data_IF_919706481846
#
_entry.id   IF_919706481846
#
_cell.length_a   1.000
_cell.length_b   1.000
_cell.length_c   1.000
_cell.angle_alpha   90.00
_cell.angle_beta   90.00
_cell.angle_gamma   90.00
#
_symmetry.space_group_name_H-M   'P 1'
#
loop_
_entity.id
_entity.type
_entity.pdbx_description
1 polymer ?
#
# COMPACT_ATOMS: atom_id res chain seq x y z
N UNK A 1 -3.95 -0.56 42.78
CA UNK A 1 -3.06 0.71 42.90
C UNK A 1 -2.56 0.60 41.97
N UNK A 2 -3.08 1.03 40.78
CA UNK A 2 -1.98 0.87 39.55
C UNK A 2 -1.06 2.17 39.22
N UNK A 3 0.10 1.23 39.05
CA UNK A 3 1.49 2.30 39.10
C UNK A 3 1.06 3.32 37.83
N UNK A 4 1.31 4.79 38.35
CA UNK A 4 1.43 5.28 37.32
C UNK A 4 2.68 5.74 36.37
N UNK A 5 2.29 5.19 35.47
CA UNK A 5 3.17 5.15 34.20
C UNK A 5 4.07 6.50 33.72
N UNK A 6 4.95 7.04 33.72
CA UNK A 6 5.47 8.31 34.10
C UNK A 6 6.09 7.75 32.66
N UNK A 7 5.35 8.30 31.29
CA UNK A 7 5.63 7.90 29.70
C UNK A 7 6.30 9.44 29.84
N UNK A 8 7.35 9.21 29.35
CA UNK A 8 8.08 10.30 28.43
C UNK A 8 7.85 10.59 27.51
N UNK A 9 8.22 11.77 26.71
CA UNK A 9 7.71 12.23 25.51
C UNK A 9 7.92 11.63 24.35
N UNK A 10 9.68 10.86 24.16
CA UNK A 10 10.16 9.93 23.71
C UNK A 10 9.55 8.32 23.38
N UNK A 11 8.74 8.03 24.47
CA UNK A 11 8.60 6.52 24.96
C UNK A 11 6.90 6.93 23.80
N UNK A 12 6.18 8.05 24.16
CA UNK A 12 4.81 8.46 23.60
C UNK A 12 5.07 8.37 22.34
N UNK A 13 5.61 8.84 21.33
CA UNK A 13 6.29 8.95 20.83
C UNK A 13 5.77 7.68 19.67
N UNK A 14 6.91 7.15 19.98
CA UNK A 14 7.45 5.36 19.64
C UNK A 14 6.33 4.74 19.84
N UNK A 15 5.69 4.95 21.06
CA UNK A 15 4.11 3.81 20.95
C UNK A 15 3.16 4.18 19.92
N UNK A 16 3.17 5.56 19.73
CA UNK A 16 1.76 6.04 18.94
C UNK A 16 2.14 6.19 17.53
N UNK A 17 3.53 6.04 17.15
CA UNK A 17 4.48 5.51 15.55
C UNK A 17 4.11 4.05 15.40
N UNK A 18 4.57 3.47 16.55
CA UNK A 18 4.37 1.84 16.26
C UNK A 18 3.37 1.17 16.23
N UNK A 19 1.81 1.83 16.96
CA UNK A 19 0.58 1.31 16.35
C UNK A 19 0.35 2.21 15.49
N UNK A 20 0.33 3.60 14.61
CA UNK A 20 -0.19 4.07 13.56
C UNK A 20 0.54 2.93 12.33
N UNK A 21 2.29 2.44 12.50
CA UNK A 21 2.57 1.98 11.28
C UNK A 21 1.71 0.37 11.68
N UNK A 22 1.88 -0.18 12.31
CA UNK A 22 0.86 -1.69 12.50
C UNK A 22 -0.44 -1.49 11.99
N UNK A 23 -1.14 -0.31 12.66
CA UNK A 23 -2.43 -0.19 12.20
C UNK A 23 -2.77 0.20 10.55
N UNK A 24 -1.95 0.74 9.73
CA UNK A 24 -1.56 1.39 8.18
C UNK A 24 -1.15 -0.14 7.97
N UNK A 25 -0.05 -0.92 7.71
CA UNK A 25 0.00 -2.14 7.63
C UNK A 25 -0.77 -3.25 7.49
N UNK A 26 -1.73 -3.44 8.57
CA UNK A 26 -2.55 -4.13 8.87
C UNK A 26 -4.16 -3.87 7.32
N UNK A 27 -3.98 -2.68 7.01
CA UNK A 27 -5.00 -2.02 6.18
C UNK A 27 -4.61 -2.63 5.21
N UNK A 28 -3.42 -1.98 4.93
CA UNK A 28 -2.28 -2.10 3.71
C UNK A 28 -2.94 -3.72 2.97
N UNK A 29 -2.21 -4.83 3.89
CA UNK A 29 -2.21 -6.05 3.63
C UNK A 29 -3.63 -6.76 3.31
N UNK A 30 -4.97 -5.83 4.31
CA UNK A 30 -5.99 -6.27 3.55
C UNK A 30 -6.52 -5.96 2.29
N UNK A 31 -6.05 -4.74 1.76
CA UNK A 31 -6.74 -3.72 0.89
C UNK A 31 -6.16 -4.62 -0.68
N UNK A 32 -4.51 -4.91 -0.44
CA UNK A 32 -4.02 -5.91 -1.47
C UNK A 32 -4.39 -7.37 -1.62
N UNK A 33 -4.97 -8.02 -0.40
CA UNK A 33 -5.04 -9.24 -0.86
C UNK A 33 -6.65 -9.39 -1.49
N UNK A 34 -7.65 -8.32 -0.94
CA UNK A 34 -8.76 -8.15 -1.48
C UNK A 34 -8.88 -8.42 -3.02
N UNK A 35 -8.00 -7.68 -3.38
CA UNK A 35 -7.40 -7.50 -4.91
C UNK A 35 -6.49 -8.31 -6.02
N UNK A 36 -6.04 -9.88 -5.24
CA UNK A 36 -4.99 -10.49 -5.63
C UNK A 36 -5.80 -11.64 -6.06
N UNK A 37 -5.49 -11.96 -7.50
CA UNK A 37 -6.58 -12.89 -8.39
C UNK A 37 -5.20 -14.12 -8.98
N UNK A 38 -5.34 -15.37 -9.02
CA UNK A 38 -4.90 -16.58 -9.65
C UNK A 38 -6.05 -17.12 -10.63
N UNK A 39 -5.34 -16.68 -11.82
CA UNK A 39 -5.06 -17.00 -13.58
C UNK A 39 -4.70 -18.55 -13.51
N UNK A 40 -5.30 -19.30 -14.04
CA UNK A 40 -4.89 -20.87 -14.55
C UNK A 40 -4.59 -20.18 -15.93
N UNK A 41 -3.38 -21.59 -16.48
CA UNK A 41 -2.88 -21.40 -17.48
C UNK A 41 -4.39 -21.31 -18.69
N UNK A 42 -3.67 -20.50 -19.89
CA UNK A 42 -4.86 -19.93 -21.14
C UNK A 42 -5.76 -19.50 -20.56
N UNK A 43 -6.17 -18.90 -19.11
CA UNK A 43 -7.44 -18.99 -18.59
C UNK A 43 -7.66 -17.34 -18.60
N UNK A 44 -8.42 -16.44 -18.75
CA UNK A 44 -8.92 -14.78 -18.40
C UNK A 44 -9.55 -14.91 -17.42
N UNK A 45 -9.13 -14.15 -16.44
CA UNK A 45 -9.95 -13.01 -15.64
C UNK A 45 -10.68 -11.85 -15.46
N UNK A 46 -11.82 -11.51 -15.91
CA UNK A 46 -12.30 -10.67 -16.36
C UNK A 46 -13.07 -9.86 -14.91
N UNK A 47 -12.79 -8.22 -14.73
CA UNK A 47 -12.97 -7.45 -13.68
C UNK A 47 -14.18 -6.34 -14.01
N UNK A 48 -15.29 -6.48 -13.69
CA UNK A 48 -16.26 -5.48 -14.48
C UNK A 48 -16.34 -4.24 -13.21
N UNK A 49 -16.05 -3.24 -13.51
CA UNK A 49 -15.94 -1.81 -12.59
C UNK A 49 -17.19 -0.97 -13.03
N UNK A 50 -17.94 -0.26 -12.61
CA UNK A 50 -18.53 1.26 -12.91
C UNK A 50 -17.48 2.60 -12.50
N UNK A 51 -17.00 3.10 -13.92
CA UNK A 51 -16.55 4.20 -13.32
C UNK A 51 -17.79 5.56 -13.76
N UNK A 52 -17.61 6.29 -12.90
CA UNK A 52 -18.27 7.18 -13.26
C UNK A 52 -17.48 8.54 -13.43
N UNK A 53 -18.44 9.53 -13.48
CA UNK A 53 -18.02 11.01 -14.42
C UNK A 53 -16.93 11.73 -14.22
N UNK A 54 -16.01 10.36 -13.94
CA UNK A 54 -14.30 10.86 -14.19
C UNK A 54 -14.02 10.87 -15.46
N UNK A 55 -12.65 12.32 -16.02
CA UNK A 55 -12.90 11.94 -17.20
C UNK A 55 -11.41 10.99 -17.67
N UNK A 56 -10.49 10.10 -16.46
CA UNK A 56 -10.02 9.19 -16.66
C UNK A 56 -10.01 7.97 -15.88
N UNK A 57 -9.64 6.64 -16.55
CA UNK A 57 -9.85 5.76 -14.89
C UNK A 57 -8.30 5.55 -15.18
N UNK A 58 -8.04 4.43 -14.19
CA UNK A 58 -6.67 4.13 -13.66
C UNK A 58 -7.11 2.78 -14.09
N UNK A 59 -5.48 1.67 -14.24
CA UNK A 59 -5.43 0.46 -13.53
C UNK A 59 -4.09 0.22 -12.91
N UNK A 60 -3.65 -0.41 -12.18
CA UNK A 60 -2.83 -0.53 -11.64
C UNK A 60 -2.44 -2.42 -11.69
N UNK A 61 -1.34 -3.29 -12.44
CA UNK A 61 -1.58 -4.46 -12.29
C UNK A 61 -0.18 -4.65 -12.18
N UNK A 62 0.14 -5.92 -10.80
CA UNK A 62 1.30 -6.40 -10.14
C UNK A 62 1.62 -7.63 -10.13
N UNK A 63 2.36 -8.28 -10.93
CA UNK A 63 3.16 -9.44 -11.29
C UNK A 63 4.08 -10.06 -10.56
N UNK A 64 4.61 -10.54 -8.93
CA UNK A 64 5.27 -10.53 -8.36
C UNK A 64 6.30 -11.76 -8.51
N UNK A 65 5.96 -12.26 -9.46
CA UNK A 65 6.93 -13.63 -9.76
C UNK A 65 6.41 -14.54 -11.17
N UNK A 66 5.91 -13.60 -12.20
CA UNK A 66 5.28 -13.95 -13.24
C UNK A 66 6.64 -14.14 -14.52
N UNK A 67 7.16 -14.38 -14.97
CA UNK A 67 7.66 -14.59 -16.17
C UNK A 67 7.16 -14.86 -17.50
N UNK A 68 6.28 -13.73 -17.96
CA UNK A 68 5.58 -14.10 -19.34
C UNK A 68 5.18 -12.78 -20.02
N UNK A 69 4.11 -12.30 -20.48
CA UNK A 69 3.60 -11.19 -21.51
C UNK A 69 2.05 -11.82 -21.54
N UNK A 70 1.60 -11.23 -19.99
CA UNK A 70 0.57 -11.19 -20.21
C UNK A 70 -0.77 -10.19 -20.86
N UNK A 71 -1.95 -10.44 -21.76
CA UNK A 71 -2.27 -9.70 -22.63
C UNK A 71 -3.57 -9.00 -21.76
N UNK A 72 -3.57 -8.02 -21.58
CA UNK A 72 -4.85 -6.71 -21.56
C UNK A 72 -5.28 -6.63 -22.51
N UNK A 73 -6.51 -6.28 -21.82
CA UNK A 73 -7.76 -5.81 -22.57
C UNK A 73 -8.81 -4.97 -22.00
N UNK A 74 -8.94 -4.01 -22.02
CA UNK A 74 -9.94 -3.05 -21.76
C UNK A 74 -11.35 -2.54 -22.66
N UNK A 75 -12.56 -3.51 -22.61
CA UNK A 75 -13.42 -2.94 -22.77
C UNK A 75 -14.64 -1.78 -22.21
N UNK A 76 -15.43 -0.86 -23.14
CA UNK A 76 -16.46 -0.34 -22.51
C UNK A 76 -17.59 -0.63 -22.29
N UNK A 77 -18.68 -0.36 -22.26
CA UNK A 77 -19.94 -1.09 -21.83
C UNK A 77 -21.12 -1.02 -22.99
N UNK A 78 -19.85 -0.61 -24.33
CA UNK A 78 -20.69 -1.22 -25.77
C UNK A 78 -19.77 -2.25 -26.35
N UNK A 79 -18.91 -2.94 -25.44
CA UNK A 79 -18.43 -3.77 -25.95
C UNK A 79 -17.15 -3.57 -27.10
N UNK A 80 -16.46 -2.21 -26.95
CA UNK A 80 -15.43 -1.74 -27.76
C UNK A 80 -14.35 -1.35 -27.07
N UNK A 81 -13.62 -2.27 -27.44
CA UNK A 81 -12.14 -2.13 -27.25
C UNK A 81 -10.97 -0.62 -27.39
N UNK A 82 -11.07 -0.66 -25.85
CA UNK A 82 -10.21 0.71 -25.61
C UNK A 82 -9.18 0.44 -25.26
N UNK A 83 -8.47 -0.77 -25.19
CA UNK A 83 -7.29 -1.01 -24.90
C UNK A 83 -7.03 -2.02 -25.68
N UNK A 84 -5.79 -2.94 -25.84
CA UNK A 84 -5.59 -4.17 -26.46
C UNK A 84 -3.90 -4.05 -26.77
N UNK A 85 -3.27 -5.12 -25.34
CA UNK A 85 -2.13 -4.89 -25.83
C UNK A 85 -1.20 -6.16 -24.44
N UNK A 86 0.00 -6.40 -24.82
CA UNK A 86 0.31 -7.62 -23.88
C UNK A 86 1.18 -6.28 -22.60
N UNK A 87 1.64 -6.84 -21.82
CA UNK A 87 1.69 -6.22 -20.81
C UNK A 87 3.02 -6.85 -20.33
N UNK A 88 4.34 -6.21 -19.95
CA UNK A 88 5.31 -6.72 -19.27
C UNK A 88 5.77 -6.53 -17.62
N UNK A 89 5.93 -7.33 -17.16
CA UNK A 89 6.13 -7.63 -15.64
C UNK A 89 7.27 -6.52 -15.07
N UNK A 90 7.17 -6.17 -14.00
CA UNK A 90 6.59 -6.30 -12.74
C UNK A 90 4.95 -5.56 -12.66
N UNK A 91 5.15 -4.53 -12.70
CA UNK A 91 4.07 -3.37 -12.12
C UNK A 91 3.72 -2.86 -13.72
N UNK A 92 2.40 -2.46 -13.76
CA UNK A 92 2.15 -1.42 -15.19
C UNK A 92 1.03 -0.54 -14.42
N UNK A 93 1.33 0.98 -14.42
CA UNK A 93 0.25 1.76 -13.77
C UNK A 93 0.10 2.43 -15.21
N UNK A 94 -1.19 2.74 -15.61
CA UNK A 94 -1.39 3.60 -16.55
C UNK A 94 -2.97 4.24 -16.18
N UNK A 95 -2.64 5.47 -16.77
CA UNK A 95 -4.21 6.17 -16.75
C UNK A 95 -4.70 6.59 -18.59
N UNK A 96 -6.26 6.05 -18.48
CA UNK A 96 -6.60 6.15 -19.57
C UNK A 96 -7.96 7.20 -19.42
N UNK A 97 -8.24 7.53 -20.72
CA UNK A 97 -9.33 8.73 -21.27
C UNK A 97 -10.48 7.93 -21.22
N UNK A 98 -11.74 8.12 -20.74
CA UNK A 98 -12.99 7.59 -20.74
C UNK A 98 -13.88 8.70 -21.24
N UNK A 99 -14.83 7.98 -22.25
CA UNK A 99 -15.22 8.85 -23.01
C UNK A 99 -16.93 9.46 -22.62
N UNK A 100 -17.19 8.13 -21.78
CA UNK A 100 -18.83 8.27 -20.66
C UNK A 100 -19.01 7.79 -19.48
N UNK A 101 -19.68 7.78 -18.32
CA UNK A 101 -19.70 6.98 -17.13
C UNK A 101 -20.42 6.22 -17.63
N UNK A 102 -19.91 4.65 -17.20
CA UNK A 102 -20.79 3.21 -17.94
C UNK A 102 -19.56 1.91 -16.82
N UNK A 103 -19.99 0.75 -17.42
CA UNK A 103 -18.87 -0.53 -16.88
C UNK A 103 -18.20 -0.19 -17.77
N UNK A 104 -17.06 -0.30 -17.23
CA UNK A 104 -15.91 -0.93 -17.93
C UNK A 104 -15.66 -2.07 -17.33
N UNK A 105 -14.73 -3.06 -18.02
CA UNK A 105 -14.17 -4.74 -17.85
C UNK A 105 -13.12 -4.69 -18.84
N UNK A 106 -12.26 -4.72 -17.65
CA UNK A 106 -10.84 -4.94 -17.78
C UNK A 106 -10.83 -6.59 -17.53
N UNK A 107 -9.84 -7.22 -18.63
CA UNK A 107 -10.06 -9.01 -19.06
C UNK A 107 -8.79 -8.70 -19.67
N UNK A 108 -7.51 -10.06 -17.94
CA UNK A 108 -6.39 -10.00 -17.95
C UNK A 108 -6.40 -11.45 -18.66
N UNK A 109 -5.66 -11.60 -19.43
CA UNK A 109 -5.35 -12.93 -19.93
C UNK A 109 -4.30 -13.43 -19.81
N UNK A 110 -3.86 -14.94 -19.00
CA UNK A 110 -3.04 -15.23 -19.15
C UNK A 110 -2.58 -16.32 -20.07
N UNK A 111 -0.98 -16.06 -21.04
CA UNK A 111 -1.07 -17.22 -21.99
C UNK A 111 -0.11 -18.31 -22.10
N UNK A 112 0.00 -18.26 -20.73
CA UNK A 112 1.17 -19.02 -20.69
C UNK A 112 0.60 -20.72 -20.29
N UNK A 113 1.11 -21.74 -20.72
CA UNK A 113 0.60 -23.40 -21.12
C UNK A 113 0.53 -23.98 -19.81
N UNK A 114 1.37 -23.48 -19.06
CA UNK A 114 1.75 -24.28 -17.63
C UNK A 114 1.90 -23.80 -16.39
N UNK A 115 2.44 -22.04 -16.36
CA UNK A 115 2.00 -21.29 -15.15
C UNK A 115 1.27 -21.03 -14.61
N UNK A 116 0.92 -20.97 -13.60
CA UNK A 116 -0.27 -19.93 -13.21
C UNK A 116 -0.01 -18.20 -12.69
N UNK A 117 -0.95 -17.38 -13.08
CA UNK A 117 -0.77 -16.16 -13.03
C UNK A 117 -1.22 -15.58 -11.47
N UNK A 118 -0.23 -15.24 -11.10
CA UNK A 118 -0.99 -14.16 -9.56
C UNK A 118 -0.49 -13.26 -10.13
N UNK A 119 -1.48 -12.44 -9.49
CA UNK A 119 -1.54 -11.37 -9.73
C UNK A 119 -2.57 -9.94 -9.09
N UNK A 120 -2.18 -8.97 -8.83
CA UNK A 120 -2.30 -7.86 -7.87
C UNK A 120 -3.39 -6.79 -8.87
N UNK A 121 -4.82 -6.80 -8.77
CA UNK A 121 -5.00 -5.81 -10.18
C UNK A 121 -6.46 -4.72 -9.18
N UNK A 122 -5.99 -3.28 -9.72
CA UNK A 122 -6.28 -2.34 -9.20
C UNK A 122 -7.16 -1.55 -10.43
N UNK A 123 -8.28 -1.99 -10.52
CA UNK A 123 -9.02 -0.85 -11.84
C UNK A 123 -10.36 -0.12 -11.46
N UNK A 124 -10.27 1.22 -11.83
CA UNK A 124 -11.16 1.87 -11.48
C UNK A 124 -10.98 3.63 -11.70
N UNK A 125 -12.32 3.91 -10.96
CA UNK A 125 -12.10 5.99 -11.40
C UNK A 125 -10.66 5.85 -10.68
N UNK A 126 -9.96 7.29 -11.10
CA UNK A 126 -9.31 7.70 -10.95
C UNK A 126 -9.52 8.36 -9.21
N UNK A 127 -10.65 8.73 -9.11
CA UNK A 127 -10.84 9.21 -7.64
C UNK A 127 -11.74 8.30 -6.40
N UNK A 128 -11.42 7.00 -7.31
CA UNK A 128 -12.10 5.79 -6.73
C UNK A 128 -11.57 5.54 -5.29
N UNK A 129 -12.26 5.32 -3.87
CA UNK A 129 -11.97 5.51 -2.81
C UNK A 129 -10.74 4.31 -2.38
N UNK A 130 -10.85 3.37 -3.17
CA UNK A 130 -9.80 2.26 -3.00
C UNK A 130 -8.56 2.79 -3.53
N UNK A 131 -8.37 3.87 -4.18
CA UNK A 131 -6.73 4.25 -4.82
C UNK A 131 -6.62 4.91 -4.06
N UNK A 132 -7.01 6.06 -3.71
CA UNK A 132 -6.91 7.35 -2.74
C UNK A 132 -6.94 6.30 -1.28
N UNK A 133 -7.53 5.26 -0.53
CA UNK A 133 -7.17 5.04 0.31
C UNK A 133 -5.75 3.89 0.50
N UNK A 134 -5.32 3.40 -0.61
CA UNK A 134 -3.73 2.71 -0.81
C UNK A 134 -2.92 4.01 -0.62
N UNK A 135 -3.27 4.78 -0.91
CA UNK A 135 -2.50 6.20 -0.94
C UNK A 135 -1.88 6.35 0.14
N UNK A 136 -3.26 7.10 0.97
CA UNK A 136 -3.27 7.43 2.33
C UNK A 136 -2.95 6.69 2.85
N UNK A 137 -3.05 5.20 3.20
CA UNK A 137 -2.40 4.30 3.90
C UNK A 137 -0.55 3.42 4.17
N UNK A 138 -0.23 3.99 2.63
CA UNK A 138 1.03 4.12 2.29
C UNK A 138 1.84 5.24 2.80
N UNK A 139 1.07 6.13 2.99
CA UNK A 139 1.77 7.60 3.49
C UNK A 139 1.87 7.86 5.00
N UNK A 140 0.39 7.41 5.85
CA UNK A 140 0.22 6.54 7.42
C UNK A 140 1.31 5.93 7.35
N UNK A 141 1.70 4.55 6.76
CA UNK A 141 2.83 3.76 7.31
C UNK A 141 4.36 3.87 7.27
N UNK A 142 4.35 5.06 6.19
CA UNK A 142 6.09 5.59 6.39
C UNK A 142 6.01 6.91 7.25
N UNK A 143 5.13 7.42 7.52
CA UNK A 143 5.11 8.88 8.57
C UNK A 143 5.16 7.74 10.38
N UNK A 144 4.43 7.00 10.27
CA UNK A 144 4.51 5.71 11.51
C UNK A 144 5.83 5.39 11.24
N UNK A 145 6.63 5.06 10.86
CA UNK A 145 7.56 3.65 10.51
C UNK A 145 8.92 5.87 11.38
N UNK A 146 8.69 6.41 10.73
CA UNK A 146 10.05 7.75 10.59
C UNK A 146 9.61 8.12 12.53
N UNK A 147 8.20 8.04 12.53
CA UNK A 147 7.44 8.92 14.19
C UNK A 147 8.30 7.73 14.86
N UNK A 148 8.20 6.10 14.87
CA UNK A 148 8.68 5.50 15.73
C UNK A 148 10.26 5.37 15.93
N UNK A 149 11.02 5.68 14.86
CA UNK A 149 12.76 5.82 14.79
C UNK A 149 12.97 7.08 15.71
N UNK A 150 12.13 8.12 15.52
CA UNK A 150 12.43 9.29 16.04
C UNK A 150 12.14 9.12 17.64
N UNK A 151 10.98 8.33 17.62
CA UNK A 151 10.85 8.15 19.37
C UNK A 151 11.95 7.78 20.00
N UNK A 152 12.73 6.04 19.21
CA UNK A 152 13.21 5.64 19.79
C UNK A 152 14.66 6.50 19.80
N UNK A 153 15.17 7.47 19.20
CA UNK A 153 16.38 7.99 19.04
C UNK A 153 16.24 9.18 20.24
N UNK A 154 15.11 9.50 20.46
CA UNK A 154 14.73 10.64 21.52
C UNK A 154 14.83 10.15 23.28
N UNK A 155 14.63 9.09 22.92
CA UNK A 155 14.36 8.11 24.42
C UNK A 155 15.44 7.66 24.78
N UNK A 156 16.76 7.26 23.48
CA UNK A 156 18.04 7.11 23.76
C UNK A 156 18.49 7.95 24.54
N UNK A 157 18.59 9.34 24.11
CA UNK A 157 19.35 10.45 23.99
C UNK A 157 18.93 10.88 25.09
N UNK A 158 17.89 11.09 25.94
CA UNK A 158 17.38 11.25 27.23
C UNK A 158 17.82 10.36 28.21
N UNK A 159 17.59 8.82 27.82
CA UNK A 159 18.21 8.31 29.14
C UNK A 159 19.75 8.20 28.89
N UNK A 160 20.84 8.70 27.54
CA UNK A 160 22.39 9.01 28.42
C UNK A 160 22.11 10.55 28.55
N UNK A 161 20.85 11.51 28.49
CA UNK A 161 21.34 12.72 29.58
C UNK A 161 21.70 12.39 30.73
N UNK A 162 20.73 11.52 31.55
CA UNK A 162 20.46 11.13 32.90
C UNK A 162 21.46 10.29 33.44
N UNK A 163 21.86 9.48 32.92
CA UNK A 163 23.26 8.72 32.83
C UNK A 163 24.81 9.81 33.22
N UNK A 164 24.60 10.76 32.32
CA UNK A 164 25.34 11.70 32.43
C UNK A 164 25.16 12.83 34.08
N UNK A 165 24.23 13.25 34.24
CA UNK A 165 23.49 14.14 35.61
C UNK A 165 23.86 13.22 36.72
N UNK A 166 23.65 11.55 36.53
CA UNK A 166 24.00 10.88 37.79
C UNK A 166 25.08 11.21 37.98
N UNK A 167 26.55 10.85 37.15
CA UNK A 167 27.80 11.20 37.20
C UNK A 167 28.22 12.20 37.76
N UNK A 168 27.50 13.13 37.65
CA UNK A 168 28.15 14.73 38.47
C UNK A 168 27.91 15.04 39.45
N UNK A 169 26.56 14.28 39.60
CA UNK A 169 26.34 14.34 41.19
C UNK A 169 26.48 13.52 42.17
N UNK A 170 27.18 12.51 41.56
CA UNK A 170 28.07 11.58 42.82
C UNK A 170 29.11 11.83 43.34
N UNK A 171 29.93 13.06 42.57
CA UNK A 171 31.48 13.52 43.00
C UNK A 171 30.98 14.66 43.63
N UNK A 172 30.18 15.43 44.18
CA UNK A 172 29.58 16.51 44.99
C UNK A 172 29.51 16.53 46.70
N UNK A 173 30.09 14.77 46.88
CA UNK A 173 29.85 14.47 48.16
C UNK A 173 30.47 13.93 48.52
N UNK A 174 32.07 14.53 48.19
CA UNK A 174 33.66 14.01 48.70
C UNK A 174 34.50 15.41 49.00
N UNK A 175 33.56 15.97 49.18
CA UNK A 175 34.12 17.90 49.59
C UNK A 175 34.21 17.77 51.13
#
# INVERSE_FOLDING_TARGET
MFPRLHLRRGHIILIAGGAAAVASFAVFVYLITENTYSIQPNDSLAIRQFVSNASQAVYSISFPLFEGQPNLKIVDANNKTIIDKAITPPVVNEVFPIAESGYYTLILTNPSADATLETSILFGDSESYSIQAQLIFSFMLYAGIIATIAGAIITILDKRRISKMKHFGDTSDLV
#
